data_IF_574975388702
#
_entry.id   IF_574975388702
#
_cell.length_a   1.000
_cell.length_b   1.000
_cell.length_c   1.000
_cell.angle_alpha   90.00
_cell.angle_beta   90.00
_cell.angle_gamma   90.00
#
_symmetry.space_group_name_H-M   'P 1'
#
loop_
_entity.id
_entity.type
_entity.pdbx_description
1 polymer ?
#
# COMPACT_ATOMS: atom_id res chain seq x y z
N UNK A 1 18.98 51.51 10.28
CA UNK A 1 18.04 51.14 9.90
C UNK A 1 18.10 49.36 9.58
N UNK A 2 17.02 48.73 10.07
CA UNK A 2 17.04 47.48 9.88
C UNK A 2 15.84 46.94 9.39
N UNK A 3 16.57 46.37 8.06
CA UNK A 3 14.47 46.00 6.97
C UNK A 3 14.53 44.80 7.59
N UNK A 4 13.31 44.38 7.82
CA UNK A 4 12.72 43.14 8.00
C UNK A 4 11.67 42.52 6.80
N UNK A 5 12.24 41.40 6.52
CA UNK A 5 11.11 40.36 5.28
C UNK A 5 10.29 39.55 6.03
N UNK A 6 9.29 39.94 5.40
CA UNK A 6 8.11 39.16 6.14
C UNK A 6 7.48 37.96 5.14
N UNK A 7 7.73 36.79 5.38
CA UNK A 7 7.25 35.52 4.62
C UNK A 7 5.66 35.24 5.29
N UNK A 8 4.73 35.45 4.35
CA UNK A 8 3.62 35.48 5.03
C UNK A 8 3.06 33.86 4.50
N UNK A 9 1.94 33.43 5.04
CA UNK A 9 1.65 32.00 4.10
C UNK A 9 0.30 32.03 4.34
N UNK A 10 -0.99 31.48 3.40
CA UNK A 10 -2.28 31.57 3.73
C UNK A 10 -2.59 30.36 4.84
N UNK A 11 -3.35 31.54 5.44
CA UNK A 11 -4.13 31.19 6.75
C UNK A 11 -5.16 29.61 6.12
N UNK A 12 -4.93 28.67 6.28
CA UNK A 12 -5.67 27.16 5.86
C UNK A 12 -6.58 27.68 7.01
N UNK A 13 -8.11 27.30 6.28
CA UNK A 13 -9.19 27.50 6.84
C UNK A 13 -9.53 26.08 8.08
N UNK A 14 -10.36 25.96 8.92
CA UNK A 14 -9.74 24.83 10.08
C UNK A 14 -10.94 23.59 8.89
N UNK A 15 -10.29 22.81 9.61
CA UNK A 15 -10.84 21.30 8.79
C UNK A 15 -12.04 20.49 8.79
N UNK A 16 -13.04 20.83 8.34
CA UNK A 16 -14.60 20.29 8.94
C UNK A 16 -14.74 18.75 8.17
N UNK A 17 -15.27 18.37 9.05
CA UNK A 17 -15.80 17.46 8.48
C UNK A 17 -17.19 17.22 7.85
N UNK A 18 -15.99 16.13 6.25
CA UNK A 18 -16.97 15.38 5.29
C UNK A 18 -17.78 14.17 5.60
N UNK A 19 -18.11 13.64 4.25
CA UNK A 19 -18.70 12.28 4.53
C UNK A 19 -17.87 11.26 5.20
N UNK A 20 -18.38 10.24 6.21
CA UNK A 20 -17.74 9.18 7.08
C UNK A 20 -18.11 7.81 6.34
N UNK A 21 -17.40 7.78 5.62
CA UNK A 21 -17.47 5.99 5.10
C UNK A 21 -17.86 5.31 6.45
N UNK A 22 -18.45 3.90 6.39
CA UNK A 22 -18.89 3.05 7.26
C UNK A 22 -17.65 1.84 7.32
N UNK A 23 -16.60 1.75 7.91
CA UNK A 23 -15.76 0.49 7.53
C UNK A 23 -15.72 -0.42 8.79
N UNK A 24 -16.24 -1.54 8.02
CA UNK A 24 -16.31 -2.59 8.94
C UNK A 24 -15.53 -2.77 10.39
N UNK A 25 -14.56 -2.48 9.97
CA UNK A 25 -13.18 -2.61 10.76
C UNK A 25 -12.16 -1.74 11.12
N UNK A 26 -11.17 -1.52 12.22
CA UNK A 26 -10.67 -0.03 11.86
C UNK A 26 -9.69 -0.31 10.84
N UNK A 27 -9.40 1.09 10.58
CA UNK A 27 -7.97 1.54 9.40
C UNK A 27 -7.10 1.55 10.59
N UNK A 28 -6.20 0.72 9.81
CA UNK A 28 -4.86 0.67 10.41
C UNK A 28 -3.66 1.60 9.82
N UNK A 29 -4.06 1.83 8.56
CA UNK A 29 -3.00 2.60 7.58
C UNK A 29 -3.29 3.72 6.89
N UNK A 30 -2.84 4.53 5.97
CA UNK A 30 -3.47 5.73 4.67
C UNK A 30 -2.79 6.06 4.17
N UNK A 31 -2.15 6.10 2.57
CA UNK A 31 -1.49 6.30 1.98
C UNK A 31 -1.84 7.30 0.74
N UNK A 32 -1.13 7.90 0.63
CA UNK A 32 -1.66 8.52 -0.81
C UNK A 32 -1.58 7.99 -2.03
N UNK A 33 -1.79 8.05 -3.18
CA UNK A 33 -1.75 7.04 -4.55
C UNK A 33 -1.50 7.93 -5.72
N UNK A 34 -1.10 9.39 -5.42
CA UNK A 34 -1.18 10.41 -6.37
C UNK A 34 0.37 11.46 -5.88
N UNK A 35 1.09 12.00 -6.65
CA UNK A 35 1.98 12.89 -5.82
C UNK A 35 0.85 14.09 -5.59
N UNK A 36 1.55 14.72 -4.09
CA UNK A 36 0.68 15.92 -3.48
C UNK A 36 0.67 17.34 -5.05
N UNK A 37 -0.70 17.91 -4.99
CA UNK A 37 -2.00 17.25 -3.54
C UNK A 37 -2.40 16.54 -4.14
N UNK A 38 -2.62 15.58 -3.76
CA UNK A 38 -3.65 14.35 -4.14
C UNK A 38 -4.87 14.10 -3.72
N UNK A 39 -5.98 14.06 -4.49
CA UNK A 39 -7.06 14.02 -4.09
C UNK A 39 -7.74 12.43 -3.87
N UNK A 40 -6.78 11.57 -4.21
CA UNK A 40 -7.24 9.73 -3.54
C UNK A 40 -6.22 9.76 -3.03
N UNK A 41 -6.49 8.25 -2.49
CA UNK A 41 -5.59 7.81 -1.16
C UNK A 41 -6.28 6.57 -1.25
N UNK A 42 -5.57 5.67 -0.54
CA UNK A 42 -5.69 4.31 0.07
C UNK A 42 -5.46 4.44 1.41
N UNK A 43 -6.65 3.78 2.00
CA UNK A 43 -7.26 2.94 3.31
C UNK A 43 -6.84 1.55 3.68
N UNK A 44 -6.07 1.12 4.72
CA UNK A 44 -6.02 -0.41 4.69
C UNK A 44 -6.64 -0.70 6.23
N UNK A 45 -7.36 -1.92 6.44
CA UNK A 45 -8.28 -1.94 7.37
C UNK A 45 -7.80 -3.41 7.92
N UNK A 46 -8.07 -3.52 9.26
CA UNK A 46 -8.27 -4.71 9.80
C UNK A 46 -8.92 -6.08 9.48
N UNK A 47 -9.69 -5.82 8.55
CA UNK A 47 -10.54 -7.00 8.08
C UNK A 47 -10.29 -7.26 6.66
N UNK A 48 -8.33 -6.90 6.66
CA UNK A 48 -7.99 -7.39 5.29
C UNK A 48 -7.80 -6.67 4.35
N UNK A 49 -8.99 -5.93 4.32
CA UNK A 49 -9.18 -4.89 2.86
C UNK A 49 -8.10 -3.61 2.56
N UNK A 50 -7.99 -3.20 1.32
CA UNK A 50 -7.48 -2.36 0.85
C UNK A 50 -8.71 -1.40 0.55
N UNK A 51 -8.77 -0.07 0.60
CA UNK A 51 -9.77 0.58 0.12
C UNK A 51 -9.26 1.45 -0.73
N UNK A 52 -9.68 2.49 -1.90
CA UNK A 52 -9.43 3.22 -2.78
C UNK A 52 -10.40 4.05 -2.31
N UNK A 53 -10.02 5.49 -2.05
CA UNK A 53 -10.86 6.67 -2.05
C UNK A 53 -10.48 7.92 -3.20
N UNK A 54 -11.83 8.63 -3.48
CA UNK A 54 -11.39 9.33 -4.57
C UNK A 54 -12.08 10.34 -3.47
N UNK A 55 -11.88 11.95 -3.44
CA UNK A 55 -12.40 12.90 -2.53
C UNK A 55 -12.73 11.82 -1.12
N UNK A 56 -14.30 12.20 -0.94
CA UNK A 56 -15.28 11.53 0.12
C UNK A 56 -15.29 10.02 -0.29
N UNK A 57 -15.55 9.61 -1.14
CA UNK A 57 -16.23 8.23 -1.54
C UNK A 57 -15.14 6.97 -2.33
N UNK A 58 -15.31 5.97 -1.42
CA UNK A 58 -14.84 4.58 -1.82
C UNK A 58 -15.15 4.46 -2.89
N UNK A 59 -13.98 4.23 -4.24
CA UNK A 59 -13.96 3.68 -5.43
C UNK A 59 -13.75 2.21 -5.42
N UNK A 60 -13.10 1.52 -4.69
CA UNK A 60 -12.56 0.31 -5.18
C UNK A 60 -12.30 -0.40 -4.09
N UNK A 61 -12.68 -1.21 -3.14
CA UNK A 61 -12.48 -2.62 -2.04
C UNK A 61 -11.85 -3.38 -2.90
N UNK A 62 -10.46 -3.99 -1.98
CA UNK A 62 -9.56 -4.66 -2.40
C UNK A 62 -9.39 -5.66 -1.00
N UNK A 63 -9.40 -7.06 -1.59
CA UNK A 63 -9.66 -8.17 -0.43
C UNK A 63 -7.86 -8.40 -0.36
N UNK A 64 -6.97 -8.19 0.18
CA UNK A 64 -4.86 -8.52 0.07
C UNK A 64 -4.80 -9.88 0.87
N UNK A 65 -5.90 -10.09 2.01
CA UNK A 65 -5.66 -10.65 2.96
C UNK A 65 -6.82 -11.13 3.82
N UNK A 66 -6.95 -12.63 4.40
CA UNK A 66 -8.17 -12.74 5.10
C UNK A 66 -7.50 -12.23 6.87
N UNK A 67 -6.24 -11.64 6.65
CA UNK A 67 -5.57 -11.25 8.23
C UNK A 67 -5.61 -9.86 8.40
N UNK A 68 -5.04 -9.45 9.36
CA UNK A 68 -4.86 -7.99 10.09
C UNK A 68 -3.81 -7.23 9.20
N UNK A 69 -4.14 -6.50 8.70
CA UNK A 69 -3.01 -5.34 7.97
C UNK A 69 -2.57 -4.32 8.90
N UNK A 70 -1.71 -3.88 8.89
CA UNK A 70 -0.59 -3.40 9.67
C UNK A 70 -0.24 -1.90 9.14
N UNK A 71 0.41 -1.72 8.42
CA UNK A 71 0.62 -0.48 7.82
C UNK A 71 0.58 -0.61 5.95
N UNK A 72 0.78 0.49 5.31
CA UNK A 72 0.65 0.27 3.65
C UNK A 72 1.97 1.65 3.23
N UNK A 73 2.45 0.94 1.92
CA UNK A 73 3.16 2.14 1.42
C UNK A 73 2.43 2.03 -0.28
N UNK A 74 1.90 2.99 -0.97
CA UNK A 74 1.70 3.52 -2.04
C UNK A 74 2.84 4.00 -2.54
N UNK A 75 3.39 3.35 -4.17
CA UNK A 75 3.48 4.32 -5.33
C UNK A 75 2.95 4.58 -6.13
N UNK A 76 2.60 5.72 -6.86
CA UNK A 76 2.35 6.10 -8.05
C UNK A 76 3.34 5.53 -9.52
N UNK A 77 2.33 5.01 -10.09
CA UNK A 77 2.49 4.45 -11.42
C UNK A 77 1.53 5.45 -13.07
N UNK A 78 2.21 4.72 -13.46
CA UNK A 78 1.30 5.45 -15.21
C UNK A 78 1.28 6.64 -15.24
N UNK A 79 1.56 7.31 -14.76
CA UNK A 79 1.70 9.15 -14.73
C UNK A 79 0.03 9.40 -13.70
N UNK A 80 0.13 8.47 -12.13
CA UNK A 80 -0.44 8.61 -11.70
C UNK A 80 -2.07 8.36 -11.40
N UNK A 81 -2.06 7.47 -12.47
CA UNK A 81 -3.39 6.20 -13.10
C UNK A 81 -3.28 5.35 -12.59
N UNK A 82 -2.87 4.82 -11.87
CA UNK A 82 -2.47 3.69 -11.25
C UNK A 82 -1.40 3.61 -9.80
N UNK A 83 -1.59 2.66 -9.23
CA UNK A 83 -0.20 3.24 -7.67
C UNK A 83 -0.09 1.11 -7.52
N UNK A 84 1.60 0.99 -7.25
CA UNK A 84 1.96 -0.28 -6.65
C UNK A 84 1.45 -0.45 -5.64
N UNK A 85 1.17 -0.90 -4.83
CA UNK A 85 0.47 -0.89 -3.09
C UNK A 85 1.59 -1.88 -2.69
N UNK A 86 1.40 -2.05 -1.02
CA UNK A 86 2.36 -2.57 -0.54
C UNK A 86 1.99 -2.32 1.11
N UNK A 87 1.55 -3.54 1.35
CA UNK A 87 0.78 -3.42 2.81
C UNK A 87 1.61 -4.63 3.99
N UNK A 88 1.52 -3.95 4.73
CA UNK A 88 2.22 -5.57 6.43
C UNK A 88 0.93 -6.18 6.24
N UNK A 89 1.17 -7.20 7.40
CA UNK A 89 0.60 -8.46 7.75
C UNK A 89 0.66 -8.54 9.01
N UNK A 90 -0.57 -8.98 9.87
CA UNK A 90 0.14 -9.47 11.10
C UNK A 90 0.53 -10.87 11.33
N UNK A 91 0.00 -11.45 10.20
CA UNK A 91 0.92 -12.77 10.01
C UNK A 91 2.10 -13.02 9.69
N UNK A 92 3.01 -11.65 9.20
CA UNK A 92 4.66 -12.09 9.25
C UNK A 92 4.38 -11.97 7.42
N UNK A 93 3.38 -11.38 6.51
CA UNK A 93 3.83 -11.33 5.34
C UNK A 93 3.47 -9.96 4.76
N UNK A 94 4.11 -9.34 3.69
CA UNK A 94 4.16 -8.54 2.71
C UNK A 94 3.13 -9.09 1.74
N UNK A 95 1.95 -8.20 2.05
CA UNK A 95 1.17 -8.42 0.57
C UNK A 95 1.47 -6.61 -0.54
N UNK A 96 1.46 -7.37 -1.81
CA UNK A 96 1.65 -6.70 -2.52
C UNK A 96 0.47 -6.53 -3.81
N UNK A 97 -0.08 -5.23 -4.50
CA UNK A 97 -1.09 -5.24 -5.57
C UNK A 97 -0.78 -3.94 -6.48
N UNK A 98 -0.72 -4.28 -7.92
CA UNK A 98 -1.27 -3.20 -8.77
C UNK A 98 -2.54 -2.44 -8.68
N UNK A 99 -2.99 -1.69 -8.54
CA UNK A 99 -4.44 -0.91 -8.47
C UNK A 99 -4.21 0.07 -9.75
N UNK A 100 -5.34 0.25 -10.57
CA UNK A 100 -5.62 1.26 -11.38
C UNK A 100 -7.01 1.89 -11.34
N UNK A 101 -6.43 3.23 -11.35
CA UNK A 101 -7.27 4.11 -11.20
C UNK A 101 -7.74 5.24 -12.12
N UNK A 102 -8.05 5.66 -13.06
CA UNK A 102 -8.50 6.03 -14.33
C UNK A 102 -8.79 7.49 -14.40
N UNK A 103 -8.58 8.69 -14.48
CA UNK A 103 -9.22 9.82 -14.20
C UNK A 103 -10.45 10.13 -14.87
N UNK A 104 -10.85 9.33 -15.65
CA UNK A 104 -12.42 9.70 -16.46
C UNK A 104 -12.89 8.22 -16.61
N UNK A 105 -14.49 7.94 -16.07
CA UNK A 105 -15.38 7.11 -16.40
C UNK A 105 -14.86 5.49 -16.45
N UNK A 106 -14.19 4.84 -16.52
CA UNK A 106 -13.32 3.52 -16.19
C UNK A 106 -13.24 3.09 -14.60
N UNK A 107 -14.38 2.13 -14.23
CA UNK A 107 -13.87 1.65 -12.97
C UNK A 107 -12.20 1.48 -12.89
N UNK A 108 -12.10 1.71 -11.26
CA UNK A 108 -11.20 1.29 -10.61
C UNK A 108 -10.43 -0.15 -10.43
N UNK A 109 -9.97 -0.56 -10.82
CA UNK A 109 -9.46 -2.20 -10.69
C UNK A 109 -8.19 -2.57 -9.64
N UNK A 110 -8.11 -3.99 -9.40
CA UNK A 110 -6.96 -4.33 -9.08
C UNK A 110 -6.49 -5.47 -9.60
N UNK A 111 -5.17 -5.51 -9.80
CA UNK A 111 -4.19 -6.73 -10.42
C UNK A 111 -4.58 -7.50 -8.96
N UNK A 112 -3.71 -8.72 -9.81
CA UNK A 112 -3.66 -10.13 -8.56
C UNK A 112 -2.58 -9.79 -7.31
N UNK A 113 -3.17 -10.17 -5.94
CA UNK A 113 -2.30 -10.29 -5.32
C UNK A 113 -1.13 -11.12 -5.14
N UNK A 114 -0.06 -11.12 -4.48
CA UNK A 114 1.21 -11.64 -4.17
C UNK A 114 1.62 -11.03 -2.99
N UNK A 115 2.37 -12.19 -2.68
CA UNK A 115 2.63 -12.44 -0.88
C UNK A 115 4.05 -12.75 -0.91
N UNK A 116 5.13 -12.00 0.09
CA UNK A 116 6.42 -12.26 0.32
C UNK A 116 6.54 -12.41 2.16
N UNK A 117 7.29 -13.72 2.18
CA UNK A 117 7.36 -13.86 3.58
C UNK A 117 8.86 -14.05 3.67
N UNK A 118 9.29 -13.84 4.83
CA UNK A 118 10.96 -14.80 4.89
C UNK A 118 10.51 -16.10 5.77
N UNK A 119 10.90 -17.01 5.18
CA UNK A 119 10.72 -18.56 5.24
C UNK A 119 11.12 -19.09 7.12
N UNK A 120 10.10 -19.29 7.62
CA UNK A 120 9.90 -19.38 9.43
C UNK A 120 9.73 -18.33 10.23
N UNK A 121 9.62 -16.87 9.12
CA UNK A 121 9.11 -16.20 10.21
C UNK A 121 7.26 -16.02 10.08
N UNK A 122 6.93 -16.11 11.36
CA UNK A 122 5.71 -15.89 11.76
C UNK A 122 4.90 -14.38 12.31
N UNK A 123 6.39 -13.53 12.65
CA UNK A 123 6.24 -12.53 12.89
C UNK A 123 5.22 -11.19 12.43
N UNK A 124 4.67 -10.64 13.35
CA UNK A 124 3.41 -9.66 12.57
C UNK A 124 4.61 -8.59 11.55
N UNK A 125 4.42 -8.12 10.66
CA UNK A 125 5.06 -6.53 9.93
C UNK A 125 4.75 -5.83 10.19
N UNK A 126 4.96 -4.50 10.44
CA UNK A 126 4.35 -3.80 11.54
C UNK A 126 5.10 -2.20 10.22
N UNK A 127 6.15 -1.95 9.69
CA UNK A 127 6.17 -0.83 8.72
C UNK A 127 6.42 -1.20 7.39
N UNK A 128 6.11 -1.02 6.56
CA UNK A 128 6.37 -1.48 4.93
C UNK A 128 7.09 -0.12 3.72
N UNK A 129 8.06 -0.14 3.25
CA UNK A 129 8.39 1.53 2.46
C UNK A 129 8.50 1.03 0.85
N UNK A 130 7.92 1.21 0.32
CA UNK A 130 8.33 1.31 -1.11
C UNK A 130 9.54 2.54 -1.97
N UNK A 131 10.48 2.00 -2.33
CA UNK A 131 11.98 2.98 -3.09
C UNK A 131 10.58 3.44 -3.95
N UNK A 132 11.07 4.60 -4.57
CA UNK A 132 10.80 5.46 -5.53
C UNK A 132 10.85 5.09 -6.70
N UNK A 133 11.82 4.57 -7.04
CA UNK A 133 12.04 3.69 -8.90
C UNK A 133 11.02 2.76 -8.41
N UNK A 134 10.81 2.17 -7.31
CA UNK A 134 10.16 1.23 -7.54
C UNK A 134 10.78 -0.25 -8.04
N UNK A 135 12.28 -0.30 -7.21
CA UNK A 135 12.73 -1.70 -7.27
C UNK A 135 12.91 -2.03 -6.12
N UNK A 136 13.05 -1.76 -4.72
CA UNK A 136 13.08 -2.19 -3.54
C UNK A 136 11.89 -2.02 -2.92
N UNK A 137 11.29 -2.99 -2.13
CA UNK A 137 10.15 -2.87 -0.96
C UNK A 137 11.02 -3.25 0.51
N UNK A 138 10.90 -2.25 1.52
CA UNK A 138 11.63 -2.55 2.60
C UNK A 138 10.16 -3.11 3.36
N UNK A 139 10.33 -4.26 4.47
CA UNK A 139 9.92 -4.32 5.66
C UNK A 139 10.59 -4.87 7.08
N UNK A 140 9.45 -4.49 7.85
CA UNK A 140 10.11 -4.47 8.82
C UNK A 140 9.04 -5.27 10.07
N UNK A 141 9.31 -5.52 11.15
CA UNK A 141 8.28 -6.25 12.40
C UNK A 141 9.02 -6.68 13.64
N UNK A 142 8.22 -7.26 14.30
CA UNK A 142 8.24 -7.97 15.29
C UNK A 142 9.72 -9.01 15.00
N UNK A 143 9.98 -9.50 14.20
CA UNK A 143 11.48 -9.95 13.77
C UNK A 143 12.32 -10.14 14.15
N UNK A 144 12.68 -8.41 14.67
CA UNK A 144 14.15 -8.03 14.61
C UNK A 144 14.50 -7.25 13.93
N UNK A 145 14.08 -7.72 12.97
CA UNK A 145 15.33 -7.50 11.65
C UNK A 145 14.18 -6.58 10.42
N UNK A 146 15.41 -5.95 9.56
CA UNK A 146 14.41 -5.38 8.37
C UNK A 146 14.96 -6.54 6.82
N UNK A 147 13.92 -6.31 5.93
CA UNK A 147 13.98 -7.25 5.52
C UNK A 147 13.76 -6.07 4.10
N UNK A 148 14.89 -6.64 2.78
CA UNK A 148 14.75 -5.85 1.58
C UNK A 148 14.74 -6.69 0.88
N UNK A 149 13.30 -6.42 -0.19
CA UNK A 149 12.87 -7.36 -1.31
C UNK A 149 13.20 -6.67 -2.95
N UNK A 150 13.82 -7.82 -3.66
CA UNK A 150 13.92 -7.26 -5.14
C UNK A 150 12.13 -7.13 -5.53
N UNK A 151 11.90 -5.86 -6.35
CA UNK A 151 11.09 -5.83 -6.93
C UNK A 151 11.09 -6.53 -8.34
N UNK A 152 9.90 -7.42 -8.68
CA UNK A 152 9.64 -7.80 -10.02
C UNK A 152 7.99 -7.22 -10.62
N UNK A 153 8.03 -7.55 -11.70
CA UNK A 153 6.45 -7.13 -12.54
C UNK A 153 5.70 -7.87 -12.01
N UNK A 154 5.95 -9.70 -11.62
CA UNK A 154 5.06 -10.06 -10.91
C UNK A 154 4.28 -9.93 -9.75
N UNK A 155 5.08 -9.18 -8.76
CA UNK A 155 4.54 -8.95 -7.59
C UNK A 155 3.32 -7.72 -7.95
N UNK A 156 3.41 -7.11 -8.94
CA UNK A 156 2.42 -6.21 -9.73
C UNK A 156 1.95 -6.45 -10.35
N UNK A 157 1.06 -7.86 -10.56
CA UNK A 157 0.50 -7.91 -11.84
C UNK A 157 -0.41 -7.01 -12.31
N UNK A 158 -0.76 -6.56 -13.54
CA UNK A 158 -1.63 -5.61 -13.61
C UNK A 158 -3.31 -6.34 -14.17
N UNK A 159 -4.16 -5.74 -13.44
CA UNK A 159 -5.30 -6.23 -13.82
C UNK A 159 -5.80 -6.74 -15.46
N UNK A 160 -6.00 -8.03 -15.88
CA UNK A 160 -6.03 -8.32 -16.89
C UNK A 160 -7.58 -7.86 -17.62
N UNK A 161 -7.70 -6.79 -18.26
CA UNK A 161 -8.88 -6.47 -19.41
C UNK A 161 -9.35 -7.82 -20.41
N UNK A 162 -10.89 -8.25 -19.76
CA UNK A 162 -11.73 -9.47 -20.72
C UNK A 162 -11.29 -10.59 -19.90
N UNK A 163 -12.57 -11.57 -19.46
CA UNK A 163 -13.31 -12.44 -20.58
C UNK A 163 -12.05 -13.56 -20.55
N UNK A 164 -11.62 -14.12 -19.83
CA UNK A 164 -12.09 -16.21 -19.55
C UNK A 164 -11.61 -16.84 -18.64
N UNK A 165 -12.82 -17.35 -17.98
CA UNK A 165 -12.31 -18.10 -16.85
C UNK A 165 -11.28 -19.27 -17.19
N UNK A 166 -10.58 -18.70 -15.62
CA UNK A 166 -9.30 -19.40 -15.44
C UNK A 166 -9.41 -19.22 -13.73
N UNK A 167 -10.05 -20.60 -13.02
CA UNK A 167 -9.75 -20.35 -11.87
C UNK A 167 -8.41 -20.31 -11.77
N UNK A 168 -7.65 -19.04 -11.76
CA UNK A 168 -5.59 -18.99 -11.32
C UNK A 168 -5.80 -19.27 -9.94
N UNK A 169 -5.70 -20.10 -9.41
CA UNK A 169 -5.62 -20.82 -7.54
C UNK A 169 -4.32 -19.39 -7.67
N UNK A 170 -4.36 -18.69 -6.58
CA UNK A 170 -3.37 -18.35 -5.74
C UNK A 170 -2.26 -18.74 -6.07
N UNK A 171 -1.41 -18.58 -6.94
CA UNK A 171 0.19 -19.31 -7.38
C UNK A 171 0.57 -19.14 -6.13
N UNK A 172 0.98 -20.35 -5.50
CA UNK A 172 1.71 -19.97 -4.44
C UNK A 172 3.10 -19.85 -5.05
N UNK A 173 3.63 -18.82 -5.26
CA UNK A 173 4.84 -18.32 -5.62
C UNK A 173 5.98 -18.66 -5.10
N UNK A 174 6.82 -19.79 -6.08
CA UNK A 174 8.32 -19.50 -5.76
C UNK A 174 8.67 -18.19 -4.72
N UNK A 175 9.27 -19.00 -3.58
CA UNK A 175 9.30 -18.22 -2.24
C UNK A 175 10.06 -16.78 -2.52
N UNK A 176 9.60 -15.85 -3.14
CA UNK A 176 10.28 -14.53 -2.60
C UNK A 176 11.27 -14.26 -1.51
N UNK A 177 12.52 -14.41 -1.99
CA UNK A 177 13.30 -14.45 -0.38
C UNK A 177 13.80 -12.79 -0.21
N UNK A 178 13.99 -12.32 1.46
CA UNK A 178 14.47 -11.07 0.83
C UNK A 178 15.88 -11.17 0.55
N UNK A 179 16.15 -10.17 -0.20
CA UNK A 179 17.84 -9.64 -0.86
C UNK A 179 18.64 -9.59 0.17
N UNK A 180 18.31 -8.64 1.10
CA UNK A 180 19.26 -8.16 2.18
C UNK A 180 18.45 -8.32 3.70
N UNK A 181 19.05 -8.74 4.69
CA UNK A 181 18.19 -8.85 5.54
C UNK A 181 19.58 -7.96 6.72
N UNK A 182 18.85 -6.82 6.99
CA UNK A 182 19.57 -6.23 8.15
C UNK A 182 19.27 -6.41 9.74
N UNK A 183 20.13 -7.12 10.61
CA UNK A 183 20.11 -7.97 11.38
C UNK A 183 20.68 -7.26 12.80
N UNK A 184 20.43 -7.61 14.19
CA UNK A 184 21.46 -6.59 14.89
C UNK A 184 20.27 -5.81 15.93
N UNK A 185 18.58 -5.40 15.59
CA UNK A 185 17.89 -4.89 16.44
C UNK A 185 17.55 -5.86 17.86
N UNK A 186 17.02 -5.56 18.66
CA UNK A 186 16.68 -6.22 19.76
C UNK A 186 15.40 -5.24 20.38
N UNK A 187 14.63 -6.19 21.22
CA UNK A 187 13.78 -5.43 22.01
C UNK A 187 14.22 -5.37 23.12
N UNK A 188 14.25 -3.87 23.86
CA UNK A 188 15.15 -3.42 24.98
C UNK A 188 13.91 -3.77 26.10
#
# INVERSE_FOLDING_TARGET
EKALTLEYVLALSEPEQDQVDEVPDWIAAVAPVQALPSKCFVAVACDGTARLYSGSQSRLVVRLTDNVLTSVAALPVNGGKGCHLVAGCKDGTVRTCAIRHGGGEGAATAGAVASLRVPGCEQGVQAVALKEDGSLIASGGWDLDIHLWNTDSSLFAEPSSAGAGTKRLAAAGTGVVPKFTLSGHSQV
#
